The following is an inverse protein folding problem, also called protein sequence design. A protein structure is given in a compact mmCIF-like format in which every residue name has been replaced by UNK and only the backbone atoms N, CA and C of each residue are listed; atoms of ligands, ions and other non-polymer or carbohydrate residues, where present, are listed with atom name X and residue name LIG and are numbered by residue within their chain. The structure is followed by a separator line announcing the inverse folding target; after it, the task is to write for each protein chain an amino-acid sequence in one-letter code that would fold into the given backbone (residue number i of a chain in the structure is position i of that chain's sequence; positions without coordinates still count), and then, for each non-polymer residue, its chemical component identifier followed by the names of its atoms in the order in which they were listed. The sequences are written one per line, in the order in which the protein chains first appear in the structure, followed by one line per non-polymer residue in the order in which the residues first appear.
data_IF_832144475525
#
_entry.id   IF_832144475525
#
_cell.length_a   1.000
_cell.length_b   1.000
_cell.length_c   1.000
_cell.angle_alpha   90.00
_cell.angle_beta   90.00
_cell.angle_gamma   90.00
#
_symmetry.space_group_name_H-M   'P 1'
#
loop_
_entity.id
_entity.type
_entity.pdbx_description
1 polymer ?
#
# COMPACT_ATOMS: atom_id res chain seq x y z
N UNK A 1 19.21 0.06 17.73
CA UNK A 1 19.35 -0.55 16.07
C UNK A 1 18.49 -1.91 16.02
N UNK A 2 17.64 -1.70 15.16
CA UNK A 2 17.29 -3.07 15.13
C UNK A 2 18.25 -4.33 15.08
N UNK A 3 18.14 -5.48 15.48
CA UNK A 3 18.83 -6.75 15.05
C UNK A 3 18.72 -7.22 13.74
N UNK A 4 19.84 -7.37 13.33
CA UNK A 4 20.61 -8.08 12.21
C UNK A 4 19.58 -9.45 11.15
N UNK A 5 18.94 -9.58 10.56
CA UNK A 5 18.04 -10.53 9.43
C UNK A 5 19.19 -11.61 9.60
N UNK A 6 18.05 -12.85 9.22
CA UNK A 6 18.79 -13.73 8.76
C UNK A 6 18.65 -13.53 7.02
N UNK A 7 20.08 -13.71 6.70
CA UNK A 7 20.27 -13.86 5.41
C UNK A 7 19.63 -14.95 4.82
N UNK A 8 19.46 -16.73 4.90
CA UNK A 8 19.27 -17.78 4.85
C UNK A 8 17.16 -17.83 4.76
N UNK A 9 16.67 -17.02 5.63
CA UNK A 9 15.25 -17.13 5.98
C UNK A 9 15.41 -15.50 4.76
N UNK A 10 15.40 -14.97 4.55
CA UNK A 10 15.18 -13.87 3.68
C UNK A 10 15.51 -14.14 2.46
N UNK A 11 16.29 -15.15 1.70
CA UNK A 11 16.71 -15.91 0.84
C UNK A 11 15.51 -16.80 0.33
N UNK A 12 14.75 -17.37 1.41
CA UNK A 12 13.59 -18.35 0.80
C UNK A 12 12.64 -17.90 0.93
N UNK A 13 12.41 -16.28 1.41
CA UNK A 13 11.27 -15.52 1.02
C UNK A 13 11.59 -15.13 -0.41
N UNK A 14 12.27 -14.41 -0.60
CA UNK A 14 12.77 -13.31 -1.72
C UNK A 14 12.43 -14.62 -2.88
N UNK A 15 12.86 -15.73 -3.02
CA UNK A 15 12.75 -16.92 -3.87
C UNK A 15 10.90 -17.16 -4.10
N UNK A 16 10.44 -16.77 -3.48
CA UNK A 16 8.62 -16.82 -3.45
C UNK A 16 7.99 -15.53 -4.45
N UNK A 17 8.85 -14.59 -4.97
CA UNK A 17 8.65 -13.70 -5.64
C UNK A 17 8.03 -14.37 -6.90
N UNK A 18 9.34 -15.34 -7.39
CA UNK A 18 8.88 -15.93 -8.87
C UNK A 18 7.76 -16.44 -9.06
N UNK A 19 6.89 -16.97 -7.91
CA UNK A 19 5.71 -17.98 -7.66
C UNK A 19 4.46 -16.69 -8.26
N UNK A 20 5.07 -15.34 -8.88
CA UNK A 20 3.96 -14.58 -9.36
C UNK A 20 2.72 -14.30 -8.03
N UNK A 21 1.71 -14.48 -8.58
CA UNK A 21 0.25 -14.10 -7.69
C UNK A 21 -0.64 -15.21 -7.89
N UNK A 22 -1.38 -15.79 -7.13
CA UNK A 22 -2.38 -17.11 -7.06
C UNK A 22 -3.14 -16.46 -6.42
N UNK A 23 -4.56 -16.54 -7.30
CA UNK A 23 -5.43 -16.26 -6.68
C UNK A 23 -6.10 -17.92 -5.68
N UNK A 24 -6.66 -17.90 -4.24
CA UNK A 24 -7.42 -19.09 -4.18
C UNK A 24 -7.01 -19.05 -2.48
N UNK A 25 -7.87 -19.84 -1.49
CA UNK A 25 -7.42 -19.50 -0.13
C UNK A 25 -7.28 -20.82 0.29
N UNK A 26 -7.09 -21.85 -0.99
CA UNK A 26 -6.91 -23.39 0.06
C UNK A 26 -5.22 -23.67 0.40
N UNK A 27 -4.20 -22.68 -0.09
CA UNK A 27 -2.81 -23.10 -0.09
C UNK A 27 -2.95 -22.37 1.88
N UNK A 28 -3.54 -21.02 1.68
CA UNK A 28 -3.62 -20.45 3.40
C UNK A 28 -3.84 -20.50 4.32
N UNK A 29 -5.12 -21.57 3.75
CA UNK A 29 -6.24 -22.61 4.97
C UNK A 29 -5.23 -23.27 5.47
N UNK A 30 -5.17 -24.39 4.27
CA UNK A 30 -3.74 -25.60 4.73
C UNK A 30 -2.88 -25.17 5.55
N UNK A 31 -2.06 -23.70 5.54
CA UNK A 31 -1.02 -23.45 6.29
C UNK A 31 -1.72 -23.10 7.49
N UNK A 32 -2.17 -22.06 7.20
CA UNK A 32 -2.99 -21.50 8.91
C UNK A 32 -3.53 -22.78 9.71
N UNK A 33 -4.08 -23.69 9.19
CA UNK A 33 -3.98 -24.78 10.09
C UNK A 33 -2.87 -25.66 10.67
N UNK A 34 -1.98 -25.62 10.05
CA UNK A 34 -0.53 -26.44 10.49
C UNK A 34 -0.13 -25.04 11.21
N UNK A 35 -0.34 -24.05 11.16
CA UNK A 35 0.25 -22.89 12.45
C UNK A 35 -0.45 -22.32 13.40
N UNK A 36 -1.57 -23.58 13.24
CA UNK A 36 -2.80 -23.43 14.91
C UNK A 36 -3.50 -22.09 14.98
N UNK A 37 -3.76 -22.43 13.71
CA UNK A 37 -5.11 -20.66 13.46
C UNK A 37 -4.94 -19.70 14.05
N UNK A 38 -3.48 -19.08 14.43
CA UNK A 38 -3.16 -17.64 14.80
C UNK A 38 -4.23 -16.89 14.56
N UNK A 39 -4.66 -16.63 13.23
CA UNK A 39 -5.77 -15.63 12.96
C UNK A 39 -6.88 -15.83 13.62
N UNK A 40 -7.14 -16.64 14.15
CA UNK A 40 -8.52 -16.77 15.26
C UNK A 40 -8.75 -15.99 16.38
N UNK A 41 -7.17 -15.73 17.06
CA UNK A 41 -6.65 -15.51 18.32
C UNK A 41 -7.51 -13.77 18.49
N UNK A 42 -7.71 -13.34 17.88
CA UNK A 42 -7.86 -11.72 17.39
C UNK A 42 -8.48 -11.21 16.43
N UNK A 43 -10.18 -10.55 16.64
CA UNK A 43 -10.78 -10.23 15.87
C UNK A 43 -10.08 -8.68 14.94
N UNK A 44 -10.86 -8.81 13.48
CA UNK A 44 -9.66 -7.72 12.40
C UNK A 44 -10.80 -6.99 11.91
N UNK A 45 -10.10 -5.65 11.23
CA UNK A 45 -11.01 -4.65 10.32
C UNK A 45 -10.47 -5.59 9.21
N UNK A 46 -11.18 -5.34 8.22
CA UNK A 46 -10.53 -5.93 6.86
C UNK A 46 -10.99 -4.72 5.85
N UNK A 47 -9.69 -4.14 5.12
CA UNK A 47 -9.88 -3.92 3.77
C UNK A 47 -9.73 -3.81 2.50
N UNK A 48 -10.68 -3.80 1.84
CA UNK A 48 -10.17 -3.86 0.54
C UNK A 48 -10.18 -2.33 -0.43
N UNK A 49 -10.20 -2.21 -1.51
CA UNK A 49 -10.42 -1.22 -2.61
C UNK A 49 -9.11 -1.45 -3.29
N UNK A 50 -9.29 -0.10 -4.63
CA UNK A 50 -8.29 -0.24 -5.20
C UNK A 50 -6.94 0.87 -4.62
N UNK A 51 -7.53 2.28 -4.41
CA UNK A 51 -6.57 3.09 -4.23
C UNK A 51 -7.31 3.40 -2.59
N UNK A 52 -6.34 3.83 -1.68
CA UNK A 52 -6.15 4.63 -0.40
C UNK A 52 -6.66 3.60 0.64
N UNK A 53 -6.27 2.11 0.31
CA UNK A 53 -6.31 0.56 1.46
C UNK A 53 -5.25 1.06 2.78
N UNK A 54 -4.09 1.33 2.06
CA UNK A 54 -2.14 1.15 3.36
C UNK A 54 -2.84 2.61 3.65
N UNK A 55 -3.59 3.72 3.44
CA UNK A 55 -3.49 5.07 4.31
C UNK A 55 -4.67 4.84 5.15
N UNK A 56 -6.41 4.42 4.64
CA UNK A 56 -7.18 3.88 5.94
C UNK A 56 -6.92 2.86 6.82
N UNK A 57 -5.74 1.97 6.75
CA UNK A 57 -5.64 0.95 7.34
C UNK A 57 -4.51 1.52 8.72
N UNK A 58 -3.60 3.00 8.13
CA UNK A 58 -2.99 3.27 9.14
C UNK A 58 -3.34 3.91 10.01
N UNK A 59 -4.84 4.83 9.60
CA UNK A 59 -5.44 6.03 10.16
C UNK A 59 -6.38 5.01 10.89
N UNK A 60 -6.77 3.87 10.86
CA UNK A 60 -7.43 2.97 11.89
C UNK A 60 -6.63 2.60 12.54
N UNK A 61 -5.29 2.21 12.78
CA UNK A 61 -4.49 1.74 13.46
C UNK A 61 -4.01 2.35 14.65
N UNK A 62 -3.76 3.73 14.19
CA UNK A 62 -3.60 4.99 15.02
C UNK A 62 -4.67 5.44 15.86
N UNK A 63 -6.17 5.10 15.13
CA UNK A 63 -7.39 5.12 16.00
C UNK A 63 -7.26 4.46 17.00
N UNK A 64 -7.46 2.81 16.84
CA UNK A 64 -7.10 2.16 18.01
C UNK A 64 -5.95 2.16 18.88
N UNK A 65 -4.91 3.02 18.28
CA UNK A 65 -3.81 2.81 19.29
C UNK A 65 -4.69 4.08 20.44
N UNK A 66 -5.07 5.18 20.11
CA UNK A 66 -5.69 6.25 20.73
C UNK A 66 -6.56 5.88 21.70
N UNK A 67 -7.07 4.64 21.39
CA UNK A 67 -8.20 4.12 21.93
C UNK A 67 -7.58 3.08 22.99
N UNK A 68 -6.56 2.67 23.17
CA UNK A 68 -5.45 1.94 24.16
C UNK A 68 -5.44 0.79 23.78
N UNK A 69 -6.07 0.23 22.18
CA UNK A 69 -5.65 -1.08 22.16
C UNK A 69 -4.49 -1.54 21.58
N UNK A 70 -3.93 -2.46 21.77
CA UNK A 70 -3.00 -2.90 21.17
C UNK A 70 -3.20 -3.72 19.67
N UNK A 71 -2.85 -2.83 18.57
CA UNK A 71 -3.63 -2.96 17.34
C UNK A 71 -2.26 -3.77 16.65
N UNK A 72 -1.94 -4.61 15.70
CA UNK A 72 -1.78 -5.31 14.63
C UNK A 72 -2.16 -4.88 13.59
N UNK A 73 -1.15 -4.04 12.44
CA UNK A 73 -1.57 -3.52 11.13
C UNK A 73 -0.79 -4.82 9.79
N UNK A 74 -1.02 -4.95 9.18
CA UNK A 74 -0.90 -5.75 7.78
C UNK A 74 -1.05 -5.04 6.93
N UNK A 75 -0.25 -4.44 5.75
CA UNK A 75 -0.24 -3.66 4.73
C UNK A 75 0.94 -4.47 3.54
N UNK A 76 0.34 -3.92 2.42
CA UNK A 76 1.20 -4.26 1.17
C UNK A 76 1.00 -3.44 0.08
N UNK A 77 2.03 -2.97 -0.81
CA UNK A 77 3.49 -3.61 -1.06
C UNK A 77 4.04 -2.69 0.50
N UNK A 78 5.23 -3.59 0.75
CA UNK A 78 6.10 -2.37 1.70
C UNK A 78 6.79 -1.23 0.34
N UNK A 79 6.96 -0.45 1.28
CA UNK A 79 8.06 0.97 0.74
C UNK A 79 9.31 0.56 0.70
N UNK A 80 10.06 0.71 1.69
CA UNK A 80 11.03 0.11 1.69
C UNK A 80 11.86 -1.34 1.79
N UNK A 81 11.45 -1.59 3.66
CA UNK A 81 11.72 -3.01 4.35
C UNK A 81 10.30 -4.03 4.54
N UNK A 82 10.51 -5.20 4.13
CA UNK A 82 9.66 -6.07 4.10
C UNK A 82 8.98 -6.30 5.47
N UNK A 83 9.50 -5.57 6.73
CA UNK A 83 8.99 -5.45 8.22
C UNK A 83 7.71 -4.89 8.18
N UNK A 84 7.75 -3.39 7.20
CA UNK A 84 6.77 -2.57 7.26
C UNK A 84 5.32 -3.51 6.69
N UNK A 85 5.19 -4.38 6.63
CA UNK A 85 4.04 -5.20 6.28
C UNK A 85 3.14 -5.79 7.42
N UNK A 86 4.32 -5.85 8.47
CA UNK A 86 3.84 -6.13 9.75
C UNK A 86 4.41 -5.28 10.97
N UNK A 87 3.28 -4.77 11.32
CA UNK A 87 3.18 -3.37 12.46
C UNK A 87 2.69 -3.96 13.72
N UNK A 88 3.20 -3.54 14.68
CA UNK A 88 2.66 -3.65 16.31
C UNK A 88 2.69 -2.66 16.86
N UNK A 89 1.45 -1.84 17.28
CA UNK A 89 1.52 -0.72 17.84
C UNK A 89 2.19 0.33 16.96
N UNK A 90 1.58 0.48 15.79
CA UNK A 90 2.44 1.37 14.95
C UNK A 90 3.98 1.64 14.06
N UNK A 91 4.36 0.33 14.90
CA UNK A 91 5.93 -0.05 14.67
C UNK A 91 6.41 -0.82 13.74
N UNK A 92 7.05 -0.88 13.25
CA UNK A 92 7.33 -2.00 11.99
C UNK A 92 8.43 -3.25 12.88
N UNK A 93 7.92 -4.62 12.80
CA UNK A 93 8.58 -5.84 13.23
C UNK A 93 9.44 -5.39 13.11
N UNK A 94 10.20 -5.93 14.49
CA UNK A 94 11.89 -6.42 14.83
C UNK A 94 12.44 -7.66 13.74
N UNK A 95 13.47 -7.40 12.31
CA UNK A 95 13.83 -7.96 11.88
C UNK A 95 13.97 -9.65 12.15
N UNK A 96 14.50 -9.86 13.55
CA UNK A 96 14.72 -11.37 13.79
C UNK A 96 13.53 -11.79 14.42
N UNK A 97 12.96 -11.00 14.98
CA UNK A 97 11.37 -11.84 15.15
C UNK A 97 10.23 -11.77 13.98
N UNK A 98 10.55 -11.26 12.60
CA UNK A 98 10.23 -11.08 11.35
C UNK A 98 10.68 -12.66 10.54
N UNK A 99 12.03 -12.90 10.90
CA UNK A 99 12.26 -13.77 10.41
C UNK A 99 12.14 -15.68 11.23
N UNK A 100 12.04 -15.30 12.56
CA UNK A 100 11.54 -16.05 13.49
C UNK A 100 9.88 -17.13 12.83
N UNK A 101 9.08 -16.09 13.05
CA UNK A 101 8.16 -16.10 12.59
C UNK A 101 8.04 -16.76 10.70
N UNK A 102 8.71 -16.49 10.01
CA UNK A 102 8.85 -16.87 8.64
C UNK A 102 9.43 -18.26 8.52
N UNK A 103 10.41 -18.51 9.51
CA UNK A 103 11.58 -19.60 9.72
C UNK A 103 9.61 -20.63 10.30
N UNK A 104 9.01 -20.37 10.80
CA UNK A 104 8.21 -21.07 11.82
C UNK A 104 7.11 -21.62 10.11
N UNK A 105 7.02 -20.74 9.19
CA UNK A 105 5.79 -20.87 7.87
C UNK A 105 6.96 -21.42 7.25
N UNK A 106 8.21 -21.59 7.05
CA UNK A 106 8.63 -22.63 6.06
C UNK A 106 8.44 -24.02 6.93
N UNK A 107 8.46 -23.92 7.70
CA UNK A 107 8.91 -25.60 8.64
C UNK A 107 7.58 -25.79 8.21
N UNK A 108 6.36 -25.49 8.66
CA UNK A 108 4.90 -25.78 8.42
C UNK A 108 4.64 -26.09 6.89
N UNK A 109 5.11 -25.26 6.11
CA UNK A 109 5.36 -25.32 4.51
C UNK A 109 6.20 -26.61 3.87
N UNK A 110 7.33 -27.38 4.89
CA UNK A 110 7.78 -28.30 4.42
C UNK A 110 7.26 -29.97 5.36
N UNK A 111 5.83 -29.52 5.20
CA UNK A 111 5.48 -30.89 6.26
C UNK A 111 5.18 -31.90 4.96
N UNK A 112 4.38 -33.33 5.21
CA UNK A 112 4.14 -33.60 3.65
C UNK A 112 2.62 -33.52 4.05
N UNK A 113 1.11 -33.34 3.02
CA UNK A 113 2.35 -32.95 1.41
C UNK A 113 2.91 -31.36 1.43
N UNK A 114 3.84 -31.45 1.11
CA UNK A 114 4.71 -30.39 0.71
C UNK A 114 3.80 -28.67 0.49
N UNK A 115 3.74 -27.71 0.92
CA UNK A 115 2.80 -26.24 0.52
C UNK A 115 3.81 -25.43 -0.02
N UNK A 116 4.00 -24.83 -0.73
CA UNK A 116 4.54 -23.95 -1.35
C UNK A 116 3.86 -22.31 -1.36
N UNK A 117 3.61 -21.90 -0.08
CA UNK A 117 2.99 -20.70 -0.21
C UNK A 117 3.90 -19.22 -0.79
N UNK A 118 2.76 -18.24 -1.77
CA UNK A 118 3.53 -16.99 -2.31
C UNK A 118 4.14 -15.66 -1.52
N UNK A 119 5.17 -15.07 -2.30
CA UNK A 119 5.75 -13.93 -1.01
C UNK A 119 4.56 -13.31 -0.13
N UNK A 120 2.79 -13.01 -0.97
CA UNK A 120 2.00 -12.48 0.23
C UNK A 120 1.64 -13.41 1.04
N UNK A 121 1.60 -14.64 0.68
CA UNK A 121 0.88 -15.61 1.76
C UNK A 121 2.15 -15.84 2.68
N UNK A 122 3.16 -16.16 2.64
CA UNK A 122 3.93 -16.24 3.45
C UNK A 122 4.50 -15.08 4.34
N UNK A 123 4.22 -13.87 3.71
CA UNK A 123 3.95 -12.24 5.00
C UNK A 123 2.71 -12.56 5.49
N UNK A 124 2.00 -13.08 5.16
CA UNK A 124 0.88 -12.53 5.85
C UNK A 124 0.24 -13.75 7.05
N UNK A 125 1.01 -14.89 6.67
CA UNK A 125 1.19 -15.84 7.70
C UNK A 125 1.98 -15.32 8.20
N UNK A 126 3.02 -15.38 8.69
CA UNK A 126 3.97 -14.97 9.57
C UNK A 126 3.21 -13.36 10.10
N UNK A 127 2.53 -12.52 9.61
CA UNK A 127 2.06 -11.55 10.63
C UNK A 127 0.98 -11.94 11.62
N UNK A 128 0.54 -13.42 10.97
CA UNK A 128 -0.60 -13.74 11.54
C UNK A 128 -0.05 -14.56 13.38
N UNK A 129 0.82 -15.39 13.07
CA UNK A 129 1.65 -15.48 13.92
C UNK A 129 2.43 -14.44 15.07
N UNK A 130 3.06 -13.35 14.66
CA UNK A 130 3.32 -12.36 15.45
C UNK A 130 2.16 -11.55 15.90
N UNK A 131 1.15 -10.91 15.32
CA UNK A 131 -0.73 -10.68 15.94
C UNK A 131 -0.34 -11.56 17.34
N UNK A 132 -0.67 -12.94 17.28
CA UNK A 132 -0.68 -14.06 17.77
C UNK A 132 0.15 -14.13 19.07
N UNK A 133 1.42 -13.74 19.10
CA UNK A 133 2.39 -13.66 19.93
C UNK A 133 2.68 -12.36 20.56
N UNK A 134 2.00 -11.38 19.89
CA UNK A 134 2.08 -10.21 20.70
C UNK A 134 1.00 -10.02 21.64
N UNK A 135 -0.26 -10.62 21.66
CA UNK A 135 -1.40 -10.50 21.87
C UNK A 135 -2.13 -9.60 22.02
N UNK A 136 -2.69 -9.26 20.66
CA UNK A 136 -3.12 -7.91 19.99
C UNK A 136 -4.70 -7.85 20.21
N UNK A 137 -5.04 -6.30 20.79
CA UNK A 137 -6.48 -6.92 21.07
C UNK A 137 -7.24 -6.78 19.40
N UNK A 138 -6.91 -6.36 18.07
CA UNK A 138 -7.72 -5.60 17.02
C UNK A 138 -6.36 -5.89 16.17
N UNK A 139 -7.02 -6.55 14.92
CA UNK A 139 -5.83 -6.48 13.62
C UNK A 139 -6.85 -5.34 12.72
N UNK A 140 -5.97 -4.53 11.77
CA UNK A 140 -6.48 -3.95 10.93
C UNK A 140 -5.34 -4.23 9.73
N UNK A 141 -6.27 -5.21 8.90
CA UNK A 141 -5.59 -5.98 7.57
C UNK A 141 -5.93 -5.60 5.93
N UNK A 142 -5.14 -4.99 5.39
CA UNK A 142 -5.64 -4.95 4.17
C UNK A 142 -5.08 -5.64 3.17
N UNK A 143 -5.52 -6.02 2.34
CA UNK A 143 -6.19 -7.31 0.96
C UNK A 143 -5.28 -6.65 -0.02
N UNK A 144 -4.42 -8.30 0.02
CA UNK A 144 -3.10 -7.82 -1.32
C UNK A 144 -3.75 -7.82 -2.92
N UNK A 145 -5.01 -8.21 -3.20
CA UNK A 145 -5.27 -8.23 -4.39
C UNK A 145 -7.07 -8.97 -4.57
N UNK A 146 -7.24 -8.31 -5.21
CA UNK A 146 -9.00 -7.90 -5.01
C UNK A 146 -9.83 -8.25 -3.84
N UNK A 147 -10.43 -9.65 -3.23
CA UNK A 147 -10.43 -9.61 -1.91
C UNK A 147 -11.27 -11.26 -1.96
N UNK A 148 -12.39 -11.43 -2.57
CA UNK A 148 -13.26 -12.71 -2.59
C UNK A 148 -12.14 -14.10 -2.47
N UNK A 149 -10.88 -13.88 -2.96
CA UNK A 149 -9.81 -15.32 -3.38
C UNK A 149 -8.36 -14.32 -2.72
N UNK A 150 -8.43 -13.55 -2.54
CA UNK A 150 -7.30 -13.02 -1.33
C UNK A 150 -6.94 -14.28 0.01
N UNK A 151 -5.62 -14.37 0.33
CA UNK A 151 -5.41 -14.92 1.53
C UNK A 151 -5.77 -14.20 2.61
N UNK A 152 -6.22 -13.00 2.78
CA UNK A 152 -6.54 -12.32 4.07
C UNK A 152 -7.86 -12.59 4.30
N UNK A 153 -8.86 -13.06 3.08
CA UNK A 153 -10.32 -13.69 3.67
C UNK A 153 -10.32 -14.19 4.13
N UNK A 154 -9.13 -15.09 4.75
CA UNK A 154 -9.09 -15.93 5.76
C UNK A 154 -9.41 -15.45 7.61
N UNK A 155 -9.04 -14.15 7.85
CA UNK A 155 -9.23 -13.47 9.24
C UNK A 155 -10.84 -13.19 9.59
N UNK A 156 -10.68 -13.56 10.87
CA UNK A 156 -11.77 -13.48 11.82
C UNK A 156 -12.38 -11.50 11.55
N UNK A 157 -13.09 -11.67 10.61
CA UNK A 157 -13.52 -9.89 10.39
C UNK A 157 -14.46 -9.54 11.62
N UNK A 158 -14.77 -8.65 11.93
CA UNK A 158 -15.47 -7.86 13.31
C UNK A 158 -16.52 -6.95 11.66
N UNK A 159 -15.74 -6.22 11.14
CA UNK A 159 -16.36 -5.05 10.37
C UNK A 159 -15.08 -5.43 9.04
N UNK A 160 -16.00 -5.13 7.58
CA UNK A 160 -14.92 -4.89 6.66
C UNK A 160 -15.03 -3.69 5.96
N UNK A 161 -14.39 -3.49 4.88
CA UNK A 161 -14.26 -1.90 4.60
C UNK A 161 -14.21 -1.91 2.63
N UNK A 162 -14.66 -1.37 1.67
CA UNK A 162 -13.94 -0.64 0.55
C UNK A 162 -14.30 0.67 0.74
N UNK A 163 -12.45 1.01 0.44
CA UNK A 163 -12.84 2.09 -0.22
C UNK A 163 -13.05 2.92 -1.36
N UNK A 164 -12.01 3.02 -2.65
CA UNK A 164 -12.25 3.78 -4.15
C UNK A 164 -12.15 2.12 -4.88
N UNK A 165 -13.15 1.95 -6.01
CA UNK A 165 -13.11 0.95 -6.90
C UNK A 165 -12.59 2.00 -8.20
N UNK A 166 -11.96 1.49 -9.03
CA UNK A 166 -11.24 1.85 -10.43
C UNK A 166 -10.76 0.78 -11.02
N UNK A 167 -10.54 1.19 -12.15
CA UNK A 167 -9.51 0.04 -12.90
C UNK A 167 -8.12 0.02 -12.73
N UNK A 168 -8.05 -1.44 -12.45
CA UNK A 168 -6.81 -1.51 -12.00
C UNK A 168 -6.84 -3.57 -11.67
N UNK A 169 -5.70 -3.94 -12.49
CA UNK A 169 -5.35 -5.03 -12.13
C UNK A 169 -6.42 -5.99 -13.40
N UNK A 170 -6.71 -5.56 -14.41
CA UNK A 170 -7.93 -5.71 -14.98
C UNK A 170 -7.53 -7.75 -15.90
N UNK A 171 -6.32 -7.83 -15.77
CA UNK A 171 -6.30 -9.16 -16.08
C UNK A 171 -6.66 -10.22 -14.73
N UNK A 172 -6.52 -9.99 -13.85
CA UNK A 172 -7.42 -10.83 -13.06
C UNK A 172 -8.37 -10.94 -12.28
N UNK A 173 -8.77 -9.48 -11.93
CA UNK A 173 -10.40 -9.03 -11.59
C UNK A 173 -11.53 -8.12 -12.43
N UNK A 174 -11.30 -8.12 -13.52
CA UNK A 174 -12.06 -8.18 -14.74
C UNK A 174 -12.08 -6.86 -15.43
N UNK A 175 -13.01 -6.58 -16.61
CA UNK A 175 -12.22 -5.42 -17.50
C UNK A 175 -13.30 -4.45 -17.24
N UNK A 176 -14.38 -4.44 -15.94
CA UNK A 176 -15.07 -3.42 -15.25
C UNK A 176 -14.98 -3.24 -14.33
N UNK A 177 -15.44 -1.63 -14.25
CA UNK A 177 -15.64 -1.31 -12.55
C UNK A 177 -16.63 -2.38 -11.49
N UNK A 178 -17.16 -2.83 -12.24
CA UNK A 178 -18.43 -3.51 -12.02
C UNK A 178 -17.84 -5.31 -10.95
N UNK A 179 -17.48 -5.66 -12.06
CA UNK A 179 -16.18 -7.19 -12.08
C UNK A 179 -15.61 -6.73 -10.80
N UNK A 180 -14.34 -5.68 -11.26
CA UNK A 180 -13.94 -5.57 -9.64
C UNK A 180 -14.53 -4.86 -8.66
N UNK A 181 -15.38 -4.22 -8.63
CA UNK A 181 -16.46 -4.10 -7.29
C UNK A 181 -16.71 -5.72 -6.52
N UNK A 182 -17.53 -6.99 -7.82
CA UNK A 182 -17.70 -7.47 -7.16
C UNK A 182 -16.43 -8.46 -6.82
N UNK A 183 -15.22 -8.59 -7.01
CA UNK A 183 -14.38 -9.59 -6.70
C UNK A 183 -13.59 -9.08 -4.99
N UNK A 184 -13.81 -7.35 -5.20
CA UNK A 184 -13.86 -6.85 -3.55
C UNK A 184 -14.49 -6.83 -3.05
N UNK A 185 -15.65 -6.72 -3.04
CA UNK A 185 -17.06 -7.10 -1.99
C UNK A 185 -17.07 -8.70 -1.49
N UNK A 186 -16.12 -9.55 -1.85
CA UNK A 186 -16.44 -10.93 -1.63
C UNK A 186 -15.25 -11.07 -0.34
N UNK A 187 -14.96 -9.38 0.17
CA UNK A 187 -14.42 -9.61 1.42
C UNK A 187 -15.56 -9.93 2.77
N UNK A 188 -17.11 -9.63 2.26
CA UNK A 188 -18.21 -9.92 2.91
C UNK A 188 -17.96 -10.68 3.49
N UNK A 189 -18.58 -10.69 4.64
CA UNK A 189 -19.30 -12.15 5.63
C UNK A 189 -20.85 -11.64 6.12
N UNK A 190 -21.50 -13.05 5.98
CA UNK A 190 -22.83 -12.90 6.34
C UNK A 190 -23.17 -12.50 8.02
N UNK A 191 -23.20 -10.99 8.26
CA UNK A 191 -23.86 -10.48 9.08
C UNK A 191 -22.35 -9.63 9.82
N UNK A 192 -21.65 -9.50 8.74
CA UNK A 192 -20.38 -8.77 9.66
C UNK A 192 -21.13 -7.36 8.25
N UNK A 193 -20.71 -6.18 9.02
CA UNK A 193 -20.92 -5.00 8.04
C UNK A 193 -20.23 -4.60 6.86
N UNK A 194 -20.63 -4.46 5.81
CA UNK A 194 -19.40 -4.16 4.79
C UNK A 194 -19.74 -2.15 4.43
N UNK A 195 -18.72 -1.75 5.04
CA UNK A 195 -18.72 -0.33 5.29
C UNK A 195 -18.41 0.24 3.89
N UNK A 196 -18.71 1.18 2.71
CA UNK A 196 -17.95 1.23 1.60
C UNK A 196 -18.06 2.84 1.26
N UNK A 197 -16.88 3.18 0.64
CA UNK A 197 -17.04 4.75 0.40
C UNK A 197 -17.92 4.76 -0.74
N UNK A 198 -18.68 6.26 -0.97
CA UNK A 198 -19.86 6.00 -2.05
C UNK A 198 -18.91 6.15 -3.10
N UNK A 199 -19.55 5.25 -4.31
CA UNK A 199 -19.22 5.14 -5.62
C UNK A 199 -20.25 6.16 -6.48
N UNK A 200 -19.95 6.74 -7.48
CA UNK A 200 -21.16 7.79 -8.72
C UNK A 200 -21.62 6.74 -9.33
N UNK A 201 -21.04 5.85 -9.96
CA UNK A 201 -21.23 4.43 -11.05
C UNK A 201 -22.23 3.58 -10.24
N UNK A 202 -23.83 3.28 -10.54
CA UNK A 202 -24.83 2.91 -10.34
C UNK A 202 -24.39 1.17 -10.63
N UNK A 203 -23.71 0.92 -11.37
CA UNK A 203 -22.89 -0.32 -11.48
C UNK A 203 -21.85 -0.67 -10.52
N UNK A 204 -21.27 -0.42 -9.69
CA UNK A 204 -20.77 -0.31 -8.92
C UNK A 204 -21.33 -0.66 -7.52
N UNK A 205 -22.15 -0.06 -7.17
CA UNK A 205 -23.51 -0.24 -6.02
C UNK A 205 -24.01 -1.32 -6.06
N UNK A 206 -24.37 -1.45 -7.66
CA UNK A 206 -25.52 -2.81 -7.51
C UNK A 206 -24.69 -4.12 -7.64
N UNK A 207 -23.68 -4.12 -7.98
CA UNK A 207 -22.77 -5.15 -7.55
C UNK A 207 -21.88 -5.30 -6.11
N UNK A 208 -21.78 -4.48 -5.26
CA UNK A 208 -21.43 -4.88 -4.05
C UNK A 208 -22.83 -5.07 -3.10
N UNK A 209 -23.93 -4.38 -3.87
CA UNK A 209 -25.15 -4.83 -2.85
C UNK A 209 -25.81 -5.92 -3.38
N UNK A 210 -25.43 -6.85 -4.27
CA UNK A 210 -25.85 -8.32 -5.04
C UNK A 210 -25.11 -8.92 -3.91
N UNK A 211 -23.89 -9.07 -3.43
CA UNK A 211 -22.91 -9.63 -2.23
C UNK A 211 -23.25 -9.59 -1.07
N UNK A 212 -23.33 -8.37 -0.61
CA UNK A 212 -23.56 -7.93 0.70
C UNK A 212 -24.73 -7.64 0.92
N UNK A 213 -26.24 -7.51 0.36
CA UNK A 213 -27.26 -6.66 0.67
C UNK A 213 -27.22 -6.46 1.71
N UNK A 214 -28.53 -6.06 2.75
CA UNK A 214 -28.25 -5.10 4.08
C UNK A 214 -27.48 -5.31 4.61
N UNK A 215 -25.82 -5.96 4.65
CA UNK A 215 -24.86 -5.58 5.27
C UNK A 215 -24.25 -4.35 4.90
N UNK A 216 -24.54 -4.26 3.35
CA UNK A 216 -23.81 -2.64 2.75
C UNK A 216 -24.26 -1.49 3.19
N UNK A 217 -23.06 -0.95 3.71
CA UNK A 217 -23.44 0.40 4.50
C UNK A 217 -22.51 1.28 3.70
N UNK A 218 -22.99 2.85 2.90
CA UNK A 218 -22.46 3.64 1.98
C UNK A 218 -22.12 4.63 2.96
N UNK A 219 -20.59 5.49 2.55
CA UNK A 219 -20.51 6.67 3.42
C UNK A 219 -19.95 7.68 2.18
N UNK A 220 -20.42 8.87 2.37
CA UNK A 220 -19.70 9.84 1.60
C UNK A 220 -18.48 10.47 2.65
N UNK A 221 -17.58 11.19 1.81
CA UNK A 221 -16.63 12.17 2.37
C UNK A 221 -16.98 13.29 1.91
N UNK A 222 -16.65 14.31 2.70
CA UNK A 222 -16.48 16.00 2.19
C UNK A 222 -15.13 16.25 1.28
N UNK A 223 -13.86 16.27 1.64
CA UNK A 223 -12.31 15.48 1.57
C UNK A 223 -12.58 15.44 -0.18
N UNK A 224 -11.93 16.46 -0.89
CA UNK A 224 -11.51 15.96 -2.25
C UNK A 224 -10.10 15.17 -2.21
N UNK A 225 -9.11 15.07 -1.39
CA UNK A 225 -8.08 14.85 -1.15
C UNK A 225 -7.86 13.51 -0.64
N UNK A 226 -7.26 12.85 -0.73
CA UNK A 226 -6.87 11.02 -0.90
C UNK A 226 -6.80 11.15 0.89
N UNK A 227 -6.12 12.06 1.48
CA UNK A 227 -5.57 11.74 2.95
C UNK A 227 -6.95 12.37 3.71
N UNK A 228 -7.51 13.17 3.53
CA UNK A 228 -8.67 13.72 4.08
C UNK A 228 -9.60 12.67 3.38
N UNK A 229 -10.07 12.06 2.98
CA UNK A 229 -11.20 11.11 2.19
C UNK A 229 -11.08 9.75 3.44
N UNK A 230 -8.89 9.63 3.63
CA UNK A 230 -9.23 8.18 4.23
C UNK A 230 -9.19 8.68 5.81
N UNK A 231 -8.90 9.82 5.87
CA UNK A 231 -9.37 10.14 7.86
C UNK A 231 -10.66 10.33 7.93
N UNK A 232 -11.63 11.10 6.90
CA UNK A 232 -13.40 11.14 7.26
C UNK A 232 -13.14 9.41 7.37
N UNK A 233 -13.35 8.53 6.45
CA UNK A 233 -13.92 7.34 6.62
C UNK A 233 -12.98 6.19 7.67
N UNK A 234 -12.44 6.85 8.70
CA UNK A 234 -11.71 6.19 9.43
C UNK A 234 -12.25 6.76 10.58
N UNK A 235 -12.47 7.99 10.48
CA UNK A 235 -13.63 8.47 11.99
C UNK A 235 -14.72 7.78 11.83
N UNK A 236 -15.56 7.89 10.57
CA UNK A 236 -16.70 7.25 10.64
C UNK A 236 -16.82 6.11 10.92
N UNK A 237 -15.71 5.38 11.19
CA UNK A 237 -15.70 3.78 10.73
C UNK A 237 -15.18 3.24 12.59
N UNK A 238 -14.65 4.94 13.35
CA UNK A 238 -14.26 4.96 14.13
C UNK A 238 -15.58 5.06 15.39
N UNK A 239 -16.36 5.67 14.81
CA UNK A 239 -18.01 6.15 15.64
C UNK A 239 -18.73 5.32 15.72
N UNK A 240 -18.20 4.15 14.62
CA UNK A 240 -18.74 2.84 14.36
C UNK A 240 -18.22 1.79 15.72
N UNK A 241 -17.58 1.95 15.69
CA UNK A 241 -16.65 1.05 16.57
C UNK A 241 -16.40 1.44 18.22
N UNK A 242 -17.16 2.83 18.40
CA UNK A 242 -17.20 3.64 19.56
C UNK A 242 -15.35 3.82 20.04
N UNK A 243 -14.22 4.43 18.97
CA UNK A 243 -13.80 4.35 19.05
C UNK A 243 -13.21 6.04 18.86
N UNK A 244 -14.41 7.04 18.34
CA UNK A 244 -14.23 8.60 18.25
C UNK A 244 -13.38 8.78 17.27
N UNK A 245 -12.49 9.45 16.85
CA UNK A 245 -11.62 10.93 15.84
C UNK A 245 -10.87 10.57 15.68
N UNK A 246 -10.10 10.31 15.19
CA UNK A 246 -8.48 10.87 15.15
C UNK A 246 -8.16 12.01 15.42
N UNK A 247 -7.17 12.71 16.35
CA UNK A 247 -7.43 13.37 16.83
C UNK A 247 -5.92 14.44 16.37
N UNK A 248 -5.49 13.67 15.67
CA UNK A 248 -4.59 14.39 14.53
C UNK A 248 -4.24 13.82 13.46
N UNK A 249 -3.09 14.36 12.59
CA UNK A 249 -2.79 13.90 11.47
C UNK A 249 -1.76 12.19 11.91
N UNK A 250 -2.07 11.26 11.02
CA UNK A 250 -1.24 10.40 10.98
C UNK A 250 0.59 10.47 9.73
N UNK A 251 1.58 10.49 10.32
CA UNK A 251 2.52 10.24 9.04
C UNK A 251 2.47 8.74 8.12
N UNK A 252 2.10 8.65 7.46
CA UNK A 252 2.00 7.70 6.34
C UNK A 252 3.03 7.72 5.64
N UNK A 253 4.35 7.30 5.46
CA UNK A 253 6.01 7.41 4.81
C UNK A 253 5.21 6.89 3.25
N UNK A 254 5.51 7.87 2.23
CA UNK A 254 5.54 7.90 0.93
C UNK A 254 4.23 8.20 0.72
N UNK A 255 3.44 8.21 1.33
CA UNK A 255 2.14 8.68 1.23
C UNK A 255 1.41 10.10 1.75
N UNK A 256 2.06 10.74 1.96
CA UNK A 256 2.09 12.18 3.50
C UNK A 256 2.63 12.94 1.60
N UNK A 257 1.76 14.32 2.05
CA UNK A 257 2.22 15.55 1.59
C UNK A 257 3.51 16.16 1.97
N UNK A 258 4.18 15.45 2.97
CA UNK A 258 5.69 15.83 3.76
C UNK A 258 6.38 16.02 2.10
N UNK A 259 6.99 17.12 2.03
CA UNK A 259 8.20 17.02 0.70
C UNK A 259 9.36 16.71 1.17
N UNK A 260 10.63 15.76 0.56
CA UNK A 260 11.16 15.56 0.96
C UNK A 260 12.55 16.40 0.52
N UNK A 261 13.64 16.58 1.10
CA UNK A 261 14.79 17.63 0.57
C UNK A 261 15.60 16.63 -0.23
N UNK A 262 15.79 16.92 -1.37
CA UNK A 262 17.24 16.62 -2.03
C UNK A 262 17.87 17.59 -3.25
N UNK A 263 19.30 17.59 -2.06
CA UNK A 263 20.50 18.64 -2.93
C UNK A 263 19.66 20.13 -2.90
N UNK A 264 18.91 20.30 -1.63
CA UNK A 264 18.46 21.71 -1.17
C UNK A 264 17.41 22.37 -2.62
N UNK A 265 16.83 20.94 -3.40
CA UNK A 265 15.42 21.24 -3.53
C UNK A 265 14.03 20.11 -2.97
N UNK A 266 12.86 20.82 -3.00
CA UNK A 266 11.81 20.24 -2.51
C UNK A 266 11.55 18.85 -3.58
N UNK A 267 11.03 17.85 -2.56
CA UNK A 267 10.45 16.86 -3.59
C UNK A 267 9.39 16.76 -3.44
N UNK A 268 7.88 16.28 -4.11
CA UNK A 268 6.76 15.66 -3.43
C UNK A 268 6.92 14.22 -3.99
N UNK A 269 6.58 12.93 -3.34
CA UNK A 269 6.98 11.57 -3.22
C UNK A 269 5.71 11.13 -3.68
N UNK A 270 5.23 10.44 -4.93
CA UNK A 270 3.72 9.62 -4.58
C UNK A 270 4.10 8.20 -5.66
N UNK A 271 3.82 7.53 -4.80
CA UNK A 271 3.61 5.94 -5.22
C UNK A 271 2.46 5.71 -6.05
N UNK A 272 1.48 6.80 -6.43
CA UNK A 272 0.59 6.47 -7.56
C UNK A 272 1.34 5.91 -9.15
N UNK A 273 0.09 4.85 -9.10
CA UNK A 273 0.86 4.26 -10.27
C UNK A 273 -0.23 3.27 -11.16
N UNK A 274 -1.62 3.93 -10.92
CA UNK A 274 -2.85 3.80 -12.41
C UNK A 274 -3.40 5.21 -12.56
N UNK A 275 -4.35 4.98 -13.41
CA UNK A 275 -4.59 6.21 -14.32
C UNK A 275 -5.35 7.24 -13.12
N UNK A 276 -5.98 6.29 -12.52
CA UNK A 276 -6.97 7.62 -11.22
C UNK A 276 -6.37 8.21 -9.82
N UNK A 277 -4.94 7.72 -9.70
CA UNK A 277 -3.96 8.00 -8.77
C UNK A 277 -3.35 8.88 -9.28
N UNK A 278 -2.79 8.73 -10.32
CA UNK A 278 -1.99 9.87 -11.56
C UNK A 278 -3.20 11.34 -11.16
N UNK A 279 -3.99 10.86 -11.84
CA UNK A 279 -5.06 12.16 -12.07
C UNK A 279 -5.09 13.05 -10.98
N UNK A 280 -5.36 12.10 -9.86
CA UNK A 280 -5.92 13.11 -8.66
C UNK A 280 -4.25 13.69 -8.12
N UNK A 281 -3.43 13.01 -8.26
CA UNK A 281 -1.70 14.05 -7.83
C UNK A 281 -1.25 15.40 -8.82
N UNK A 282 -1.91 14.38 -9.74
CA UNK A 282 -2.39 16.21 -10.73
C UNK A 282 -3.14 17.42 -10.72
N UNK A 283 -4.18 16.79 -10.22
CA UNK A 283 -5.23 17.38 -9.21
C UNK A 283 -4.80 18.45 -8.39
N UNK A 284 -3.77 17.96 -7.45
CA UNK A 284 -3.21 18.38 -6.32
C UNK A 284 -2.11 19.24 -6.86
N UNK A 285 -1.11 18.89 -7.52
CA UNK A 285 -0.26 19.84 -7.83
C UNK A 285 -0.62 20.81 -8.17
N UNK A 286 -1.87 21.55 -9.34
CA UNK A 286 -2.29 22.44 -9.27
C UNK A 286 -2.02 22.99 -10.17
N UNK A 287 -0.85 22.92 -10.99
CA UNK A 287 -0.35 23.65 -12.17
C UNK A 287 1.09 24.35 -11.66
N UNK A 288 1.57 23.94 -10.24
CA UNK A 288 2.60 23.91 -9.72
C UNK A 288 3.94 23.54 -10.40
N UNK A 289 4.73 24.73 -10.91
CA UNK A 289 6.16 24.67 -11.46
C UNK A 289 6.81 23.66 -11.09
N UNK A 290 7.20 22.37 -11.88
CA UNK A 290 8.02 21.12 -11.66
C UNK A 290 8.71 20.14 -12.19
N UNK A 291 9.49 19.64 -12.02
CA UNK A 291 10.49 19.00 -13.09
C UNK A 291 9.82 17.58 -12.28
N UNK A 292 9.12 16.75 -13.39
CA UNK A 292 8.62 15.16 -13.47
C UNK A 292 9.76 14.25 -13.15
N UNK A 293 9.61 13.50 -12.48
CA UNK A 293 10.68 12.28 -12.39
C UNK A 293 9.24 11.09 -12.55
N UNK A 294 9.45 10.05 -13.50
CA UNK A 294 8.15 8.95 -13.89
C UNK A 294 9.44 7.87 -13.92
N UNK A 295 8.92 6.77 -13.06
CA UNK A 295 9.17 5.36 -13.29
C UNK A 295 8.57 4.35 -12.94
N UNK A 296 8.32 3.67 -13.73
CA UNK A 296 6.72 2.96 -13.71
C UNK A 296 7.49 1.47 -13.66
N UNK A 297 6.81 0.26 -12.56
CA UNK A 297 6.76 -1.01 -13.21
C UNK A 297 6.22 -1.79 -14.56
N UNK A 298 5.69 -2.56 -15.13
CA UNK A 298 5.49 -3.30 -16.16
C UNK A 298 4.26 -2.95 -16.00
N UNK A 299 3.26 -2.15 -17.01
CA UNK A 299 1.67 -2.30 -17.68
C UNK A 299 1.20 -2.60 -18.39
N UNK A 300 -0.17 -3.29 -18.46
CA UNK A 300 -0.46 -4.30 -19.57
C UNK A 300 -1.27 -3.18 -20.58
N UNK A 301 -1.35 -2.23 -19.96
CA UNK A 301 -2.21 -0.80 -21.07
C UNK A 301 -1.37 0.61 -20.24
N UNK A 302 0.06 1.20 -21.30
CA UNK A 302 0.43 1.84 -20.40
C UNK A 302 0.05 3.15 -20.84
N UNK A 303 -0.46 3.46 -21.87
CA UNK A 303 -1.17 4.63 -22.74
C UNK A 303 -2.22 4.64 -21.43
N UNK A 304 -2.89 3.69 -21.22
CA UNK A 304 -3.96 4.47 -20.54
C UNK A 304 -3.90 4.56 -19.00
N UNK A 305 -2.66 3.89 -18.73
CA UNK A 305 -2.03 4.79 -17.41
C UNK A 305 -1.70 6.06 -17.15
N UNK A 306 -0.90 6.52 -18.68
CA UNK A 306 -0.08 7.62 -18.78
C UNK A 306 -0.94 8.50 -19.13
N UNK A 307 -2.22 8.19 -19.63
CA UNK A 307 -3.17 9.57 -20.21
C UNK A 307 -3.41 10.94 -19.28
N UNK A 308 -3.57 10.67 -17.51
CA UNK A 308 -3.80 11.89 -17.10
C UNK A 308 -2.18 12.93 -17.40
N UNK A 309 -1.00 12.24 -17.38
CA UNK A 309 0.08 12.84 -17.59
C UNK A 309 0.26 14.13 -19.17
N UNK A 310 -0.73 14.13 -20.14
CA UNK A 310 -1.65 14.67 -20.57
C UNK A 310 -1.71 15.84 -20.25
N UNK A 311 -2.19 15.92 -19.09
CA UNK A 311 -1.77 17.44 -18.32
C UNK A 311 -0.65 17.68 -17.87
N UNK A 312 0.12 18.86 -18.56
CA UNK A 312 1.57 19.45 -18.73
C UNK A 312 1.69 20.47 -17.86
N UNK A 313 0.36 20.71 -16.89
CA UNK A 313 0.32 22.35 -16.29
C UNK A 313 1.37 22.24 -15.12
N UNK A 314 2.31 23.52 -15.40
CA UNK A 314 3.40 23.39 -14.37
C UNK A 314 5.00 22.21 -14.91
N UNK A 315 4.58 21.77 -15.64
CA UNK A 315 5.46 21.08 -15.75
C UNK A 315 6.77 21.45 -16.82
N UNK A 316 7.73 21.51 -15.93
CA UNK A 316 9.24 22.28 -17.12
C UNK A 316 9.83 21.38 -18.10
N UNK A 317 10.08 20.22 -17.19
CA UNK A 317 10.61 19.26 -17.87
C UNK A 317 10.22 17.79 -17.20
N UNK A 318 10.99 16.70 -18.07
CA UNK A 318 10.45 15.17 -17.50
C UNK A 318 11.98 14.58 -17.93
N UNK A 319 12.12 13.63 -16.87
CA UNK A 319 13.18 12.61 -16.62
C UNK A 319 11.98 11.48 -16.36
N UNK A 320 13.17 10.22 -17.67
CA UNK A 320 12.07 9.10 -16.78
C UNK A 320 13.26 7.99 -16.49
N UNK A 321 12.87 7.19 -15.61
CA UNK A 321 13.82 6.55 -14.81
C UNK A 321 13.53 4.84 -15.26
N UNK A 322 14.23 4.31 -14.89
CA UNK A 322 14.31 2.74 -13.80
C UNK A 322 13.75 2.45 -12.72
N UNK A 323 12.45 1.15 -11.99
CA UNK A 323 12.72 0.95 -11.23
C UNK A 323 12.80 0.02 -11.06
N UNK A 324 13.78 0.08 -9.18
CA UNK A 324 14.30 -0.96 -9.24
C UNK A 324 13.79 -2.11 -7.96
N UNK A 325 13.19 -3.05 -8.21
CA UNK A 325 12.62 -3.59 -7.00
C UNK A 325 10.89 -3.83 -7.69
N UNK A 326 10.44 -4.68 -6.77
CA UNK A 326 9.03 -4.93 -6.92
C UNK A 326 8.64 -6.13 -8.00
N UNK A 327 7.09 -6.67 -8.38
CA UNK A 327 6.84 -7.65 -8.49
C UNK A 327 7.02 -8.35 -10.24
N UNK A 328 6.55 -7.18 -10.73
CA UNK A 328 7.03 -6.88 -12.15
C UNK A 328 7.97 -6.24 -12.01
N UNK A 329 8.49 -6.24 -13.43
CA UNK A 329 10.25 -5.73 -14.07
C UNK A 329 9.60 -4.50 -14.11
N UNK A 330 10.77 -3.51 -13.93
CA UNK A 330 10.37 -1.93 -14.70
C UNK A 330 10.04 -1.57 -16.52
N UNK A 331 9.38 -0.95 -16.18
CA UNK A 331 8.58 -0.87 -17.77
C UNK A 331 9.94 -0.14 -18.17
N UNK A 332 10.93 -0.26 -19.41
CA UNK A 332 11.56 0.65 -20.03
C UNK A 332 11.83 1.91 -20.28
N UNK A 333 12.26 3.05 -20.01
CA UNK A 333 12.36 5.03 -19.99
C UNK A 333 12.20 4.59 -21.44
N UNK A 334 12.55 4.65 -22.26
CA UNK A 334 12.28 4.92 -23.64
C UNK A 334 11.04 4.55 -24.00
N UNK A 335 10.05 3.48 -23.51
CA UNK A 335 8.62 3.30 -23.92
C UNK A 335 8.27 4.68 -22.78
N UNK A 336 8.34 4.83 -21.27
CA UNK A 336 7.93 6.04 -20.82
C UNK A 336 7.89 7.00 -21.32
N UNK A 337 9.26 7.81 -21.94
CA UNK A 337 9.69 8.70 -23.05
C UNK A 337 9.01 8.61 -23.58
N UNK A 338 8.63 7.62 -24.95
CA UNK A 338 7.64 7.65 -25.73
C UNK A 338 6.17 7.68 -25.57
N UNK A 339 5.65 7.48 -24.26
CA UNK A 339 4.10 7.68 -23.88
C UNK A 339 4.58 9.23 -23.68
N UNK A 340 5.23 9.75 -23.22
CA UNK A 340 4.91 11.30 -23.11
C UNK A 340 5.19 12.20 -23.76
N UNK A 341 6.11 11.68 -24.59
CA UNK A 341 6.12 12.29 -26.30
C UNK A 341 4.65 12.38 -26.75
N UNK A 342 4.04 10.97 -26.84
CA UNK A 342 2.50 11.41 -27.36
C UNK A 342 1.54 11.92 -27.00
N UNK A 343 1.65 12.15 -25.72
CA UNK A 343 0.67 12.88 -25.08
C UNK A 343 1.19 14.68 -24.58
N UNK A 344 2.56 14.60 -25.55
CA UNK A 344 2.49 16.41 -26.07
C UNK A 344 3.41 16.92 -24.80
N UNK A 345 3.48 16.11 -24.12
CA UNK A 345 4.74 17.02 -23.43
C UNK A 345 6.21 17.39 -23.68
N UNK A 346 6.75 18.16 -23.05
CA UNK A 346 8.12 18.72 -22.99
C UNK A 346 8.95 17.04 -23.46
N UNK A 347 9.84 17.26 -24.47
CA UNK A 347 10.73 16.19 -24.59
C UNK A 347 11.67 15.38 -23.07
N UNK A 348 11.06 14.40 -22.86
CA UNK A 348 12.15 13.40 -21.62
C UNK A 348 13.32 13.24 -21.79
N UNK A 349 14.10 13.64 -21.08
CA UNK A 349 15.24 12.96 -20.10
C UNK A 349 15.44 11.73 -20.27
N UNK A 350 16.01 10.88 -20.80
CA UNK A 350 16.23 9.12 -20.08
C UNK A 350 16.85 9.08 -19.00
N UNK A 351 17.45 9.04 -17.80
CA UNK A 351 18.41 8.75 -17.17
C UNK A 351 17.84 7.21 -16.26
N UNK A 352 18.61 5.97 -16.37
CA UNK A 352 18.12 5.04 -15.91
C UNK A 352 18.25 4.63 -14.92
N UNK A 353 19.37 5.43 -14.09
CA UNK A 353 19.73 4.79 -12.50
C UNK A 353 18.34 6.30 -12.13
N UNK A 354 18.10 5.87 -10.77
CA UNK A 354 16.65 6.90 -10.46
C UNK A 354 17.59 7.90 -9.43
N UNK A 355 18.96 7.39 -8.72
CA UNK A 355 19.29 8.83 -8.33
C UNK A 355 19.79 9.42 -8.61
N UNK A 356 20.67 8.92 -10.26
CA UNK A 356 21.25 9.98 -11.24
C UNK A 356 20.47 10.85 -11.59
N UNK A 357 19.00 10.41 -12.05
CA UNK A 357 17.95 11.08 -12.10
C UNK A 357 17.70 12.25 -11.29
N UNK A 358 17.43 11.80 -10.12
CA UNK A 358 16.85 12.64 -8.79
C UNK A 358 18.25 13.98 -9.11
N UNK A 359 19.71 13.40 -8.75
CA UNK A 359 20.26 14.23 -8.78
C UNK A 359 20.32 15.36 -9.89
N UNK A 360 20.25 15.31 -11.54
CA UNK A 360 19.83 15.32 -12.85
C UNK A 360 18.60 16.75 -12.18
N UNK A 361 17.57 16.00 -11.95
CA UNK A 361 16.30 16.80 -11.73
C UNK A 361 16.72 17.90 -10.55
N UNK A 362 17.29 17.83 -9.65
CA UNK A 362 17.74 19.17 -8.85
C UNK A 362 18.54 19.73 -9.10
N UNK A 363 19.09 19.78 -10.08
CA UNK A 363 19.88 20.49 -11.12
C UNK A 363 19.22 21.50 -12.05
N UNK A 364 18.36 20.68 -12.96
CA UNK A 364 17.10 21.61 -13.41
C UNK A 364 15.79 22.12 -12.74
N UNK A 365 15.67 21.97 -11.60
CA UNK A 365 14.63 22.14 -10.91
C UNK A 365 15.28 23.98 -10.18
N UNK A 366 16.50 23.54 -9.49
CA UNK A 366 17.50 24.83 -9.22
C UNK A 366 17.43 26.21 -10.70
N UNK A 367 17.23 25.47 -11.26
CA UNK A 367 18.04 26.59 -12.77
C UNK A 367 16.31 27.07 -13.10
N UNK A 368 15.57 26.58 -12.92
CA UNK A 368 13.70 26.88 -13.09
C UNK A 368 13.24 27.55 -11.65
N UNK A 369 13.88 27.26 -10.99
CA UNK A 369 13.14 27.88 -9.55
C UNK A 369 11.95 27.12 -9.00
N UNK A 370 12.02 25.70 -9.31
CA UNK A 370 10.65 25.04 -8.97
C UNK A 370 11.17 23.73 -8.21
N UNK A 371 10.31 22.75 -7.79
CA UNK A 371 10.30 21.50 -7.15
C UNK A 371 10.43 20.30 -7.93
N UNK A 372 10.29 19.25 -7.23
CA UNK A 372 10.32 17.79 -8.10
C UNK A 372 9.27 17.33 -7.58
N UNK A 373 8.35 16.39 -8.93
CA UNK A 373 6.89 15.42 -8.41
C UNK A 373 7.87 14.46 -9.12
N UNK A 374 7.62 13.26 -8.33
CA UNK A 374 8.50 11.73 -8.51
C UNK A 374 7.35 10.96 -8.36
N UNK A 375 6.67 10.23 -9.33
CA UNK A 375 5.35 9.12 -9.64
C UNK A 375 5.82 8.17 -10.47
N UNK A 376 4.49 6.97 -10.32
CA UNK A 376 4.62 6.26 -11.32
C UNK A 376 4.99 4.85 -10.03
N UNK A 377 5.66 4.61 -9.07
CA UNK A 377 6.01 3.76 -8.35
C UNK A 377 5.92 3.78 -6.65
N UNK A 378 5.22 3.47 -6.27
CA UNK A 378 5.73 3.10 -4.97
C UNK A 378 7.21 2.48 -4.36
N UNK A 379 7.87 1.66 -5.22
CA UNK A 379 9.06 1.25 -5.32
C UNK A 379 9.95 2.34 -5.54
N UNK A 380 9.76 2.84 -6.57
CA UNK A 380 10.97 4.55 -7.18
C UNK A 380 10.55 5.15 -5.62
N UNK A 381 9.48 5.80 -5.34
CA UNK A 381 9.57 5.95 -3.84
C UNK A 381 10.28 5.56 -3.01
N UNK A 382 10.00 4.61 -2.42
CA UNK A 382 10.38 4.09 -1.59
C UNK A 382 12.59 3.64 -1.29
N UNK A 383 12.86 3.48 -2.60
CA UNK A 383 13.93 3.98 -3.65
C UNK A 383 14.85 5.42 -2.61
N UNK A 384 14.09 6.19 -3.05
CA UNK A 384 14.81 7.71 -3.10
C UNK A 384 14.42 7.96 -1.68
N UNK A 385 13.81 7.44 -0.98
CA UNK A 385 13.38 7.89 0.68
C UNK A 385 14.88 7.44 1.49
N UNK A 386 14.90 6.21 0.94
CA UNK A 386 16.02 5.27 1.44
C UNK A 386 17.22 5.96 1.35
N UNK A 387 17.42 6.45 0.51
CA UNK A 387 18.78 7.06 -0.33
C UNK A 387 19.28 8.51 0.51
N UNK A 388 17.57 9.30 0.85
CA UNK A 388 17.44 10.38 1.30
C UNK A 388 18.21 10.34 2.97
N UNK A 389 17.10 9.20 3.32
CA UNK A 389 17.92 8.92 4.80
C UNK A 389 19.22 9.00 4.69
N UNK A 390 19.75 7.81 3.79
CA UNK A 390 21.25 7.43 4.09
C UNK A 390 21.96 8.74 3.60
N UNK A 391 21.37 9.72 3.07
CA UNK A 391 22.47 11.04 2.48
C UNK A 391 22.43 11.85 4.03
N UNK A 392 21.48 11.78 4.47
CA UNK A 392 20.48 13.29 5.79
C UNK A 392 21.66 12.35 6.92
N UNK A 393 21.78 10.80 6.92
CA UNK A 393 21.92 10.37 7.95
C UNK A 393 20.45 10.02 8.93
N UNK A 394 19.68 10.34 8.79
CA UNK A 394 18.35 9.51 9.37
C UNK A 394 18.32 8.21 9.59
N UNK A 395 17.38 7.91 10.74
CA UNK A 395 17.33 6.62 10.91
C UNK A 395 15.47 6.04 10.42
N UNK A 396 16.16 5.45 9.28
CA UNK A 396 14.89 4.75 8.21
C UNK A 396 13.71 3.98 9.17
N UNK A 397 14.11 3.73 9.99
CA UNK A 397 13.26 3.18 10.82
C UNK A 397 11.69 4.37 11.76
N UNK A 398 12.35 4.85 11.85
CA UNK A 398 11.48 6.37 12.44
C UNK A 398 11.43 6.97 11.47
N UNK A 399 11.53 6.69 10.37
CA UNK A 399 10.43 7.32 8.87
C UNK A 399 9.48 6.58 8.85
N UNK A 400 9.76 4.98 9.02
CA UNK A 400 7.88 4.27 8.95
C UNK A 400 7.18 3.83 10.28
N UNK A 401 7.43 4.14 11.11
CA UNK A 401 6.02 4.67 12.41
C UNK A 401 5.30 5.31 11.94
N UNK A 402 4.28 4.22 12.21
CA UNK A 402 2.74 5.33 11.87
C UNK A 402 2.30 6.03 13.11
N UNK A 403 2.39 5.86 14.38
CA UNK A 403 2.15 6.61 15.50
C UNK A 403 2.99 6.39 16.60
N UNK A 404 3.25 6.82 17.44
CA UNK A 404 4.34 6.62 18.90
C UNK A 404 3.73 5.81 19.31
N UNK A 405 4.41 4.30 19.60
CA UNK A 405 4.23 3.18 20.51
C UNK A 405 2.86 3.72 21.77
N UNK A 406 2.41 3.00 22.55
CA UNK A 406 1.64 3.66 23.63
C UNK A 406 2.79 3.90 24.79
N UNK A 407 2.55 4.64 25.43
CA UNK A 407 2.83 4.86 27.10
C UNK A 407 2.96 3.67 27.92
N UNK A 408 4.04 2.42 27.78
CA UNK A 408 3.66 1.49 28.72
C UNK A 408 3.41 2.06 30.24
N UNK A 409 2.32 2.31 30.50
CA UNK A 409 2.25 2.26 31.98
C UNK A 409 2.47 1.19 32.35
N UNK A 410 3.74 1.06 33.40
CA UNK A 410 4.19 0.11 34.10
C UNK A 410 3.39 -0.02 35.08
N UNK A 411 1.77 -1.11 35.12
CA UNK A 411 1.37 -2.05 36.12
C UNK A 411 1.98 -2.67 36.68
#
# INVERSE_FOLDING_TARGET
MPTAADPKIRRWLKNRIGAGVRLGLSTCEQMLERLGNPQSSFPSIHVAGTNGKGSLCANLSALGAQNGLLVGLFTSPHLILVEERVRIDGMPIEPAKLDLFLQEVREASNLEPKIHPTYFEATFLASMLAFADAGIDRAVIETGLGGRLDSTRLVEAELCVITTISLDHTEMLGNTVAQIASEKAGIHREGVPLVCLHHEDDSVRHAIESIAGHDAVWVRTDSIDAQGVSKELANELGHRLGWGELDSEIRWTGRTRDPVNWLDVECQLSGAHNAESLAHDLRQLGGTSHVLILGMTHKEDLEATMTPLSDSSGRVHSIVTQVNGGRKPSTPPEALADGLSKLGGPQSEIVPDPFAAMDRAAEVAKKHGCGIFVTGSIYLVGAILAESARRDGSDIWTELVVHPPRSRTEG
#
